data_IF_458798175144
#
_entry.id   IF_458798175144
#
_cell.length_a   1.000
_cell.length_b   1.000
_cell.length_c   1.000
_cell.angle_alpha   90.00
_cell.angle_beta   90.00
_cell.angle_gamma   90.00
#
_symmetry.space_group_name_H-M   'P 1'
#
loop_
_entity.id
_entity.type
_entity.pdbx_description
1 polymer ?
#
# COMPACT_ATOMS: atom_id res chain seq x y z
N UNK A 1 -2.21 14.63 -7.86
CA UNK A 1 -1.03 14.59 -7.60
C UNK A 1 0.04 13.49 -8.62
N UNK A 2 0.27 14.68 -9.31
CA UNK A 2 1.31 14.21 -10.60
C UNK A 2 1.97 12.99 -10.26
N UNK A 3 2.37 12.00 -10.94
CA UNK A 3 3.14 10.41 -10.76
C UNK A 3 2.51 9.49 -9.92
N UNK A 4 0.79 9.77 -9.64
CA UNK A 4 0.25 8.82 -8.80
C UNK A 4 0.02 8.21 -10.59
N UNK A 5 0.78 6.94 -9.99
CA UNK A 5 0.05 5.61 -10.56
C UNK A 5 -1.29 4.77 -10.46
N UNK A 6 -1.64 4.46 -9.70
CA UNK A 6 -2.78 3.82 -9.11
C UNK A 6 -4.06 4.74 -8.11
N UNK A 7 -5.23 4.65 -8.24
CA UNK A 7 -5.88 5.64 -8.16
C UNK A 7 -6.61 4.96 -6.43
N UNK A 8 -5.32 4.84 -5.69
CA UNK A 8 -5.55 4.53 -4.07
C UNK A 8 -4.72 5.24 -2.63
N UNK A 9 -4.51 5.13 -1.64
CA UNK A 9 -3.83 5.42 -0.70
C UNK A 9 -3.41 4.28 0.62
N UNK A 10 -2.69 4.69 1.01
CA UNK A 10 -1.81 3.76 2.45
C UNK A 10 -3.01 3.06 3.11
N UNK A 11 -4.36 4.23 3.48
CA UNK A 11 -5.17 3.59 4.03
C UNK A 11 -6.21 2.76 3.55
N UNK A 12 -6.19 2.54 2.49
CA UNK A 12 -7.16 1.66 1.63
C UNK A 12 -6.17 0.16 1.11
N UNK A 13 -5.27 0.26 1.15
CA UNK A 13 -3.90 -0.95 1.47
C UNK A 13 -4.83 -1.66 2.51
N UNK A 14 -4.70 -0.64 3.97
CA UNK A 14 -4.17 -1.23 5.10
C UNK A 14 -5.61 -1.79 5.36
N UNK A 15 -7.12 -1.09 4.83
CA UNK A 15 -8.35 -1.71 4.80
C UNK A 15 -8.15 -2.83 5.05
N UNK A 16 -7.88 -3.17 3.83
CA UNK A 16 -8.05 -4.42 2.44
C UNK A 16 -7.18 -5.78 3.65
N UNK A 17 -6.26 -5.47 4.25
CA UNK A 17 -5.42 -6.63 4.48
C UNK A 17 -6.11 -6.73 5.90
N UNK A 18 -6.44 -5.55 6.89
CA UNK A 18 -7.18 -6.11 7.96
C UNK A 18 -8.24 -6.10 7.62
N UNK A 19 -9.22 -6.05 6.99
CA UNK A 19 -10.98 -6.63 7.01
C UNK A 19 -10.97 -7.88 5.71
N UNK A 20 -9.34 -8.91 5.61
CA UNK A 20 -9.53 -9.84 4.92
C UNK A 20 -10.27 -10.57 6.24
N UNK A 21 -11.11 -11.78 5.06
CA UNK A 21 -11.53 -12.72 5.56
C UNK A 21 -12.68 -12.60 6.68
N UNK A 22 -13.39 -11.41 6.44
CA UNK A 22 -14.46 -10.90 7.42
C UNK A 22 -15.70 -11.10 6.66
N UNK A 23 -16.80 -11.16 6.73
CA UNK A 23 -18.09 -11.39 6.44
C UNK A 23 -18.54 -9.99 6.48
N UNK A 24 -19.62 -9.43 5.14
CA UNK A 24 -19.93 -8.33 4.79
C UNK A 24 -20.06 -7.23 6.08
N UNK A 25 -20.75 -8.08 7.27
CA UNK A 25 -21.51 -7.03 7.69
C UNK A 25 -20.20 -6.55 9.12
N UNK A 26 -19.29 -7.13 9.17
CA UNK A 26 -18.05 -7.26 9.82
C UNK A 26 -17.69 -6.32 9.56
N UNK A 27 -17.14 -5.95 8.29
CA UNK A 27 -16.47 -5.47 7.02
C UNK A 27 -16.88 -4.04 6.89
N UNK A 28 -18.15 -3.97 6.84
CA UNK A 28 -18.96 -2.64 7.19
C UNK A 28 -18.78 -2.12 8.61
N UNK A 29 -19.32 -2.73 9.58
CA UNK A 29 -18.72 -2.26 11.17
C UNK A 29 -17.32 -1.72 11.73
N UNK A 30 -16.24 -2.86 10.78
CA UNK A 30 -15.28 -1.84 10.92
C UNK A 30 -14.81 -0.80 9.79
N UNK A 31 -15.14 -0.82 8.97
CA UNK A 31 -15.18 0.57 8.27
C UNK A 31 -15.77 1.71 9.06
N UNK A 32 -17.19 2.05 9.76
CA UNK A 32 -17.77 2.43 10.01
C UNK A 32 -16.74 3.11 11.63
N UNK A 33 -16.11 1.99 12.23
CA UNK A 33 -15.57 2.41 13.28
C UNK A 33 -14.09 2.76 13.21
N UNK A 34 -13.25 2.95 12.09
CA UNK A 34 -12.10 3.01 11.34
C UNK A 34 -12.20 4.56 10.81
N UNK A 35 -13.71 4.84 10.87
CA UNK A 35 -13.71 6.43 9.71
C UNK A 35 -12.80 7.78 10.74
N UNK A 36 -13.42 7.59 12.03
CA UNK A 36 -12.99 8.83 12.77
C UNK A 36 -11.52 8.76 12.80
N UNK A 37 -10.89 7.47 13.23
CA UNK A 37 -9.22 7.24 12.89
C UNK A 37 -8.76 7.97 11.34
N UNK A 38 -9.48 8.03 10.11
CA UNK A 38 -9.34 8.51 8.72
C UNK A 38 -9.33 9.86 9.21
N UNK A 39 -10.43 11.01 9.50
CA UNK A 39 -10.09 11.97 10.11
C UNK A 39 -9.24 12.38 11.02
N UNK A 40 -8.62 11.54 11.88
CA UNK A 40 -7.65 11.81 12.64
C UNK A 40 -6.38 12.11 11.76
N UNK A 41 -6.39 11.31 11.20
CA UNK A 41 -5.06 10.79 9.92
C UNK A 41 -4.97 11.95 8.89
N UNK A 42 -6.08 12.30 8.51
CA UNK A 42 -5.91 13.93 7.03
C UNK A 42 -5.49 14.66 7.99
N UNK A 43 -5.84 15.04 9.33
CA UNK A 43 -5.33 15.97 9.72
C UNK A 43 -3.86 15.96 10.65
N UNK A 44 -3.52 15.32 10.65
CA UNK A 44 -1.70 14.65 11.36
C UNK A 44 -1.25 14.77 9.70
N UNK A 45 -1.62 14.45 8.94
CA UNK A 45 -1.25 14.53 7.50
C UNK A 45 -1.01 15.94 6.94
N UNK A 46 -1.72 17.08 6.76
CA UNK A 46 -1.74 18.25 6.61
C UNK A 46 -0.95 18.75 7.87
N UNK A 47 -0.65 18.39 8.71
CA UNK A 47 0.74 18.90 9.67
C UNK A 47 1.67 18.49 9.37
N UNK A 48 1.96 17.27 9.38
CA UNK A 48 3.23 16.38 8.82
C UNK A 48 2.86 14.76 9.00
N UNK A 49 3.16 15.04 7.54
CA UNK A 49 3.54 13.65 6.95
C UNK A 49 4.20 12.39 7.37
N UNK A 50 5.32 13.12 7.49
CA UNK A 50 6.20 11.97 8.18
C UNK A 50 5.60 11.35 9.99
N UNK A 51 4.93 12.01 10.72
CA UNK A 51 4.47 11.77 11.88
C UNK A 51 3.28 11.50 11.06
N UNK A 52 2.74 11.53 10.42
CA UNK A 52 1.04 10.50 9.99
C UNK A 52 1.54 9.12 9.53
N UNK A 53 2.96 9.00 8.57
CA UNK A 53 3.58 7.99 8.45
C UNK A 53 3.85 6.91 9.42
N UNK A 54 4.58 7.52 10.14
CA UNK A 54 5.03 6.79 11.55
C UNK A 54 3.49 6.57 12.14
N UNK A 55 2.80 7.44 12.37
CA UNK A 55 1.31 6.46 13.76
C UNK A 55 0.71 5.33 12.78
N UNK A 56 0.48 6.22 11.53
CA UNK A 56 -0.57 5.02 10.82
C UNK A 56 -0.29 3.77 10.65
N UNK A 57 1.56 3.51 10.19
CA UNK A 57 1.39 1.87 9.84
C UNK A 57 2.40 1.20 11.22
N UNK A 58 1.95 1.45 12.19
CA UNK A 58 1.30 1.49 13.90
C UNK A 58 0.00 0.51 13.90
N UNK A 59 -0.86 0.78 12.44
CA UNK A 59 -1.80 -0.16 12.73
C UNK A 59 -1.77 -1.56 12.34
N UNK A 60 -0.17 -1.90 11.62
CA UNK A 60 0.07 -3.11 11.09
C UNK A 60 0.27 -3.78 12.32
N UNK A 61 1.10 -3.27 13.29
CA UNK A 61 1.90 -4.59 14.52
C UNK A 61 1.04 -5.35 14.78
N UNK A 62 1.77 -6.74 14.66
CA UNK A 62 1.17 -7.87 15.36
C UNK A 62 0.29 -8.55 14.36
N UNK A 63 0.70 -8.08 12.72
CA UNK A 63 0.07 -8.35 12.03
C UNK A 63 1.22 -10.21 11.63
N UNK A 64 0.51 -10.87 10.71
CA UNK A 64 1.38 -12.17 10.42
C UNK A 64 2.13 -12.01 9.13
N UNK A 65 3.28 -11.91 9.03
CA UNK A 65 4.22 -11.61 7.57
C UNK A 65 3.72 -12.52 6.46
N UNK A 66 3.65 -13.71 6.35
CA UNK A 66 3.28 -14.75 5.82
C UNK A 66 2.26 -14.83 5.11
N UNK A 67 0.92 -14.35 5.96
CA UNK A 67 -0.14 -13.95 5.40
C UNK A 67 -0.68 -12.87 4.87
N UNK A 68 0.10 -11.84 5.35
CA UNK A 68 0.22 -10.41 3.85
C UNK A 68 0.47 -10.77 3.07
N UNK A 69 1.97 -11.76 2.68
CA UNK A 69 2.43 -12.16 1.46
C UNK A 69 1.67 -12.43 1.09
N UNK A 70 1.20 -13.82 1.20
CA UNK A 70 0.32 -14.53 0.35
C UNK A 70 -1.19 -14.31 0.08
N UNK A 71 -1.43 -12.64 0.50
CA UNK A 71 -2.76 -12.44 0.24
C UNK A 71 -1.99 -11.12 -0.41
N UNK A 72 -0.96 -11.08 -0.46
CA UNK A 72 -0.90 -9.50 -1.64
C UNK A 72 -0.66 -9.40 -3.44
N UNK A 73 -0.72 -10.82 -3.67
CA UNK A 73 -1.57 -11.59 -4.91
C UNK A 73 -2.74 -11.15 -4.92
N UNK A 74 -3.44 -11.64 -4.27
CA UNK A 74 -5.00 -11.25 -4.15
C UNK A 74 -5.28 -9.93 -4.29
N UNK A 75 -4.42 -9.43 -3.60
CA UNK A 75 -5.12 -7.48 -3.16
C UNK A 75 -4.54 -6.66 -4.34
N UNK A 76 -3.47 -7.20 -4.97
CA UNK A 76 -3.39 -6.97 -6.64
C UNK A 76 -4.10 -7.19 -7.52
N UNK A 77 -4.33 -8.08 -8.01
CA UNK A 77 -5.49 -8.32 -8.80
C UNK A 77 -6.81 -8.07 -8.44
N UNK A 78 -7.58 -7.94 -7.57
CA UNK A 78 -8.80 -7.79 -7.56
C UNK A 78 -9.10 -6.00 -6.86
N UNK A 79 -7.95 -5.46 -6.52
CA UNK A 79 -7.90 -4.22 -5.63
C UNK A 79 -6.94 -3.38 -6.37
N UNK A 80 -5.82 -3.59 -6.30
CA UNK A 80 -4.86 -2.44 -7.35
C UNK A 80 -4.26 -2.35 -8.44
N UNK A 81 -4.61 -3.63 -8.98
CA UNK A 81 -4.49 -3.50 -10.61
C UNK A 81 -5.80 -2.84 -11.32
N UNK A 82 -7.39 -3.10 -10.90
CA UNK A 82 -8.38 -2.32 -11.41
C UNK A 82 -8.10 -0.83 -11.63
N UNK A 83 -7.57 -0.12 -10.54
CA UNK A 83 -7.30 0.95 -10.12
C UNK A 83 -5.67 1.44 -10.87
N UNK A 84 -5.05 0.91 -11.47
CA UNK A 84 -3.54 1.52 -12.23
C UNK A 84 -4.32 2.36 -13.76
N UNK A 85 -3.99 3.21 -13.77
CA UNK A 85 -4.00 4.42 -14.89
C UNK A 85 -3.40 3.94 -15.95
N UNK A 86 -4.26 3.57 -17.02
CA UNK A 86 -3.67 2.90 -18.17
C UNK A 86 -2.57 4.50 -18.58
N UNK A 87 -2.85 5.18 -18.67
CA UNK A 87 -1.71 6.42 -19.12
C UNK A 87 -0.44 6.07 -18.19
N UNK A 88 -0.32 5.70 -16.85
CA UNK A 88 0.69 5.60 -16.30
C UNK A 88 1.39 4.15 -17.07
N UNK A 89 0.52 2.88 -17.40
CA UNK A 89 1.20 1.87 -18.07
C UNK A 89 1.69 2.39 -19.78
N UNK A 90 1.06 2.97 -19.90
CA UNK A 90 1.62 3.85 -21.53
C UNK A 90 2.56 4.51 -21.12
N UNK A 91 3.01 5.16 -20.63
CA UNK A 91 4.03 6.47 -20.38
C UNK A 91 5.05 5.41 -19.90
N UNK A 92 5.19 4.13 -18.91
CA UNK A 92 6.09 3.09 -18.29
C UNK A 92 6.96 2.50 -19.81
N UNK A 93 5.97 2.48 -20.79
CA UNK A 93 5.80 1.33 -21.60
C UNK A 93 7.10 2.11 -22.62
N UNK A 94 6.72 3.49 -23.09
CA UNK A 94 7.58 4.20 -23.66
C UNK A 94 8.88 4.78 -22.84
N UNK A 95 9.41 5.09 -21.89
CA UNK A 95 10.29 5.38 -21.31
C UNK A 95 10.46 3.52 -21.35
N UNK A 96 10.67 2.76 -20.75
CA UNK A 96 11.46 1.67 -21.46
C UNK A 96 11.79 1.48 -23.16
N UNK A 97 10.49 1.58 -23.56
CA UNK A 97 10.85 1.30 -25.07
C UNK A 97 11.93 2.54 -25.62
N UNK A 98 12.36 3.36 -25.01
CA UNK A 98 13.45 3.85 -25.24
C UNK A 98 14.57 3.57 -24.36
N UNK A 99 14.87 2.36 -23.84
CA UNK A 99 16.01 1.89 -22.94
C UNK A 99 16.07 2.72 -22.01
N UNK A 100 15.00 3.16 -21.30
CA UNK A 100 15.52 3.97 -19.99
C UNK A 100 14.77 3.04 -18.52
N UNK A 101 15.50 3.45 -17.52
CA UNK A 101 15.34 2.95 -16.27
C UNK A 101 14.46 3.13 -15.53
N UNK A 102 13.55 3.00 -15.46
CA UNK A 102 12.15 3.16 -14.66
C UNK A 102 11.92 2.22 -12.98
N UNK A 103 12.40 3.11 -11.83
CA UNK A 103 12.22 3.05 -10.17
C UNK A 103 10.62 3.57 -10.23
N UNK A 104 9.83 2.67 -9.27
CA UNK A 104 8.49 3.12 -8.56
C UNK A 104 9.25 3.32 -7.32
N UNK A 105 9.22 4.64 -6.52
CA UNK A 105 8.82 5.15 -5.34
C UNK A 105 7.44 5.46 -5.30
N UNK A 106 7.32 4.48 -3.84
CA UNK A 106 6.10 5.02 -2.71
C UNK A 106 6.96 5.12 -1.50
N UNK A 107 5.47 5.68 -0.77
CA UNK A 107 5.65 5.92 0.37
C UNK A 107 4.85 4.65 1.32
N UNK A 108 4.13 3.56 0.36
CA UNK A 108 3.63 2.27 1.17
C UNK A 108 4.49 1.25 0.97
N UNK A 109 3.96 0.48 1.92
CA UNK A 109 4.85 -0.74 2.26
C UNK A 109 5.56 -1.90 0.81
N UNK A 110 6.76 -2.27 0.81
CA UNK A 110 7.22 -2.97 0.07
C UNK A 110 6.29 -4.24 -0.65
N UNK A 111 6.01 -5.13 0.70
CA UNK A 111 5.37 -6.40 0.70
C UNK A 111 4.20 -6.12 -0.70
N UNK A 112 2.93 -4.76 -0.08
CA UNK A 112 1.85 -4.32 -1.41
C UNK A 112 2.63 -4.09 -3.01
N UNK A 113 3.68 -3.63 -2.44
CA UNK A 113 4.35 -2.54 -3.82
C UNK A 113 4.92 -3.72 -4.77
N UNK A 114 5.90 -4.73 -3.84
CA UNK A 114 6.11 -6.08 -5.17
C UNK A 114 5.34 -6.33 -6.20
N UNK A 115 3.95 -7.07 -5.90
CA UNK A 115 3.33 -6.97 -6.86
C UNK A 115 3.36 -6.34 -8.06
N UNK A 116 2.92 -4.78 -8.01
CA UNK A 116 2.63 -3.56 -8.87
C UNK A 116 3.93 -3.67 -9.56
N UNK A 117 5.19 -3.38 -8.65
CA UNK A 117 6.63 -3.25 -9.39
C UNK A 117 6.80 -4.46 -10.47
N UNK A 118 6.08 -5.71 -9.87
CA UNK A 118 6.61 -6.67 -11.31
C UNK A 118 5.42 -6.78 -12.54
N UNK A 119 4.44 -6.38 -12.07
CA UNK A 119 3.29 -6.16 -12.65
C UNK A 119 4.01 -4.95 -13.51
N UNK A 120 3.91 -3.68 -13.85
CA UNK A 120 4.85 -2.79 -14.24
C UNK A 120 6.22 -2.79 -15.04
N UNK A 121 7.04 -3.93 -14.79
CA UNK A 121 8.24 -4.02 -15.10
C UNK A 121 9.07 -3.07 -14.92
N UNK A 122 9.13 -2.54 -13.57
CA UNK A 122 10.36 -2.03 -13.27
C UNK A 122 11.37 -2.15 -12.92
N UNK A 123 12.66 -1.43 -13.17
CA UNK A 123 13.56 -1.65 -12.98
C UNK A 123 14.60 -1.85 -11.15
N UNK A 124 13.56 -1.18 -10.72
CA UNK A 124 13.72 -0.71 -9.04
C UNK A 124 11.76 -0.27 -8.25
N UNK A 125 12.45 -0.91 -6.74
CA UNK A 125 11.44 -0.33 -6.02
C UNK A 125 11.73 -0.04 -4.70
N UNK A 126 11.61 1.30 -4.48
CA UNK A 126 12.08 2.40 -3.27
C UNK A 126 10.68 2.23 -2.62
N UNK A 127 10.77 1.51 -1.85
CA UNK A 127 9.06 1.13 -0.98
C UNK A 127 9.63 1.94 0.85
N UNK A 128 8.31 2.12 1.35
CA UNK A 128 8.74 2.18 2.83
C UNK A 128 8.99 0.20 3.72
N UNK A 129 9.70 0.33 4.17
CA UNK A 129 9.75 -1.33 4.92
C UNK A 129 9.94 -0.81 6.33
N UNK A 130 8.98 -2.18 7.22
CA UNK A 130 8.57 -2.28 8.69
C UNK A 130 9.61 -3.01 9.31
N UNK A 131 9.95 -3.03 10.31
CA UNK A 131 10.85 -4.25 11.14
C UNK A 131 9.78 -5.42 11.33
N UNK A 132 10.53 -6.87 10.95
CA UNK A 132 9.95 -7.57 11.39
C UNK A 132 10.55 -8.62 12.56
N UNK A 133 9.25 -9.18 13.74
CA UNK A 133 9.84 -9.51 14.96
C UNK A 133 9.09 -11.19 14.94
N UNK A 134 9.63 -12.13 14.99
CA UNK A 134 9.16 -13.51 15.34
C UNK A 134 7.84 -13.78 14.25
N UNK A 135 8.02 -13.20 12.49
CA UNK A 135 7.23 -13.57 11.72
C UNK A 135 6.31 -12.28 12.05
N UNK A 136 6.49 -11.61 13.12
CA UNK A 136 5.02 -10.46 12.64
C UNK A 136 5.95 -9.10 12.41
N UNK A 137 4.82 -8.00 11.87
CA UNK A 137 5.04 -6.80 11.71
C UNK A 137 4.88 -6.02 13.38
N UNK A 138 6.17 -5.20 13.25
CA UNK A 138 6.45 -4.41 14.69
C UNK A 138 5.54 -2.83 14.64
N UNK A 139 4.81 -2.66 13.44
CA UNK A 139 4.36 -1.16 13.58
C UNK A 139 5.46 -0.41 13.60
N UNK A 140 6.75 -0.42 13.39
CA UNK A 140 8.09 0.51 13.12
C UNK A 140 8.37 0.38 12.18
N UNK A 141 8.56 1.28 11.04
CA UNK A 141 9.81 1.83 10.21
C UNK A 141 10.82 1.51 10.14
N UNK A 142 11.84 0.63 8.85
CA UNK A 142 12.96 0.68 9.51
C UNK A 142 13.78 1.58 8.50
#
# INVERSE_FOLDING_TARGET
VDGTIVEATVVHYYAYLATYGYSDIRRTTWTAAFLPKVAYYLLLDMINRSRFNRVFYRNYRGMDVAQIRDRCGDHFEHFIRPRIFSGAIERIAEHRARGERVVLITGSLDLIMEPVSSFLKTDGLIAVKMHEKDGRLTGTLA
#
